data_IF_242754172234
#
_entry.id   IF_242754172234
#
_cell.length_a   1.000
_cell.length_b   1.000
_cell.length_c   1.000
_cell.angle_alpha   90.00
_cell.angle_beta   90.00
_cell.angle_gamma   90.00
#
_symmetry.space_group_name_H-M   'P 1'
#
loop_
_entity.id
_entity.type
_entity.pdbx_description
1 polymer ?
#
# COMPACT_ATOMS: atom_id res chain seq x y z
N UNK A 1 -49.03 -56.68 -36.00
CA UNK A 1 -49.10 -55.54 -35.19
C UNK A 1 -48.63 -55.12 -33.81
N UNK A 2 -48.43 -54.00 -33.52
CA UNK A 2 -48.00 -53.61 -32.36
C UNK A 2 -46.71 -53.40 -31.82
N UNK A 3 -45.75 -53.49 -33.11
CA UNK A 3 -44.22 -52.21 -32.95
C UNK A 3 -44.62 -50.82 -32.63
N UNK A 4 -43.47 -50.09 -31.51
CA UNK A 4 -44.00 -49.11 -31.39
C UNK A 4 -44.59 -48.31 -30.06
N UNK A 5 -44.21 -48.22 -29.00
CA UNK A 5 -44.55 -46.93 -27.75
C UNK A 5 -43.43 -47.13 -26.59
N UNK A 6 -42.34 -48.51 -26.18
CA UNK A 6 -41.55 -48.49 -25.40
C UNK A 6 -40.35 -48.15 -25.40
N UNK A 7 -40.09 -47.24 -26.66
CA UNK A 7 -38.81 -46.79 -26.83
C UNK A 7 -38.68 -45.54 -26.52
N UNK A 8 -39.38 -44.36 -25.54
CA UNK A 8 -39.15 -43.24 -25.09
C UNK A 8 -38.97 -43.65 -24.15
N UNK A 9 -37.97 -44.32 -23.01
CA UNK A 9 -37.93 -43.53 -21.36
C UNK A 9 -36.75 -45.03 -20.76
N UNK A 10 -35.50 -45.19 -21.78
CA UNK A 10 -34.40 -45.72 -21.40
C UNK A 10 -33.09 -44.29 -22.13
N UNK A 11 -33.19 -43.18 -21.65
CA UNK A 11 -32.58 -42.12 -22.20
C UNK A 11 -32.60 -40.87 -20.56
N UNK A 12 -32.33 -41.90 -19.42
CA UNK A 12 -31.87 -40.90 -17.76
C UNK A 12 -30.69 -41.56 -17.44
N UNK A 13 -29.94 -42.55 -18.10
CA UNK A 13 -28.31 -42.76 -17.39
C UNK A 13 -28.82 -41.67 -16.48
N UNK A 14 -27.97 -41.71 -14.88
CA UNK A 14 -27.11 -41.94 -14.12
C UNK A 14 -26.56 -39.44 -14.46
N UNK A 15 -27.28 -39.26 -13.41
CA UNK A 15 -26.32 -38.03 -12.87
C UNK A 15 -27.14 -37.82 -11.59
N UNK A 16 -27.50 -37.99 -10.71
CA UNK A 16 -27.22 -37.65 -9.14
C UNK A 16 -25.94 -37.13 -8.91
N UNK A 17 -25.04 -36.15 -9.55
CA UNK A 17 -23.83 -35.55 -8.61
C UNK A 17 -24.10 -35.13 -7.52
N UNK A 18 -23.62 -35.98 -6.15
CA UNK A 18 -23.53 -35.65 -5.01
C UNK A 18 -23.28 -34.51 -4.76
N UNK A 19 -23.47 -33.02 -4.44
CA UNK A 19 -22.77 -31.97 -4.36
C UNK A 19 -22.16 -32.29 -3.20
N UNK A 20 -20.69 -32.49 -3.19
CA UNK A 20 -19.82 -32.43 -1.80
C UNK A 20 -19.59 -31.24 -2.03
N UNK A 21 -20.18 -30.63 -0.79
CA UNK A 21 -20.04 -29.00 -0.21
C UNK A 21 -18.10 -29.04 0.27
N UNK A 22 -17.45 -28.24 -0.50
CA UNK A 22 -16.05 -27.86 0.18
C UNK A 22 -15.73 -27.58 0.80
N UNK A 23 -16.24 -27.57 2.42
CA UNK A 23 -16.38 -26.29 3.57
C UNK A 23 -14.99 -26.81 4.38
N UNK A 24 -14.26 -25.99 4.65
CA UNK A 24 -12.63 -25.94 5.53
C UNK A 24 -13.46 -25.96 7.11
N UNK A 25 -13.38 -26.45 8.06
CA UNK A 25 -14.19 -26.66 9.59
C UNK A 25 -12.51 -26.17 10.51
N UNK A 26 -12.64 -25.13 11.37
CA UNK A 26 -11.79 -25.20 12.33
C UNK A 26 -12.42 -25.61 13.81
N UNK A 27 -11.60 -25.87 14.97
CA UNK A 27 -11.71 -25.78 16.04
C UNK A 27 -10.47 -25.15 17.28
N UNK A 28 -10.43 -24.29 18.02
CA UNK A 28 -9.17 -24.14 18.98
C UNK A 28 -9.71 -24.84 20.17
N UNK A 29 -8.80 -25.76 20.53
CA UNK A 29 -8.58 -26.28 22.02
C UNK A 29 -8.43 -25.53 22.85
N UNK A 30 -8.18 -26.38 24.43
CA UNK A 30 -7.80 -25.71 25.73
C UNK A 30 -6.57 -25.05 25.58
N UNK A 31 -5.47 -25.84 24.94
CA UNK A 31 -4.28 -24.58 24.69
C UNK A 31 -4.03 -23.77 23.86
N UNK A 32 -4.58 -23.45 22.88
CA UNK A 32 -4.95 -22.40 22.09
C UNK A 32 -4.50 -22.80 20.61
N UNK A 33 -4.09 -24.32 20.05
CA UNK A 33 -3.84 -24.89 19.08
C UNK A 33 -4.98 -25.22 18.24
N UNK A 34 -4.85 -24.58 16.65
CA UNK A 34 -5.82 -24.71 16.00
C UNK A 34 -5.64 -25.25 14.89
N UNK A 35 -6.81 -26.53 14.98
CA UNK A 35 -7.20 -27.35 14.12
C UNK A 35 -8.18 -27.61 13.22
N UNK A 36 -7.59 -27.79 12.18
CA UNK A 36 -8.39 -28.00 10.57
C UNK A 36 -9.02 -29.45 10.42
N UNK A 37 -9.74 -29.54 9.44
CA UNK A 37 -10.50 -30.75 9.43
C UNK A 37 -11.77 -30.31 7.71
N UNK A 38 -11.71 -31.04 6.99
CA UNK A 38 -12.47 -31.26 5.64
C UNK A 38 -13.55 -31.65 6.33
N UNK A 39 -13.80 -32.57 7.40
CA UNK A 39 -15.23 -33.24 8.01
C UNK A 39 -15.43 -33.02 9.18
N UNK A 40 -16.63 -32.40 10.04
CA UNK A 40 -16.61 -32.06 11.23
C UNK A 40 -16.92 -33.37 11.98
N UNK A 41 -15.97 -33.90 12.53
CA UNK A 41 -15.81 -35.14 13.10
C UNK A 41 -17.05 -34.85 14.75
N UNK A 42 -16.61 -34.06 15.10
CA UNK A 42 -17.84 -33.43 16.23
C UNK A 42 -17.76 -31.67 16.43
N UNK A 43 -18.90 -32.07 17.52
CA UNK A 43 -19.70 -30.19 17.72
C UNK A 43 -18.46 -28.96 17.92
N UNK A 44 -17.63 -29.41 17.94
CA UNK A 44 -16.46 -28.15 18.33
C UNK A 44 -15.88 -27.90 16.47
N UNK A 45 -15.75 -28.74 15.88
CA UNK A 45 -15.60 -28.11 14.56
C UNK A 45 -16.53 -26.93 13.78
N UNK A 46 -16.13 -25.55 13.92
CA UNK A 46 -16.99 -24.59 13.44
C UNK A 46 -16.61 -24.68 11.86
N UNK A 47 -17.03 -24.24 10.99
CA UNK A 47 -17.20 -24.18 9.56
C UNK A 47 -16.44 -22.63 9.44
N UNK A 48 -15.16 -22.57 9.01
CA UNK A 48 -14.19 -21.74 8.72
C UNK A 48 -14.34 -21.06 7.62
N UNK A 49 -14.77 -21.64 6.12
CA UNK A 49 -14.92 -21.11 5.33
C UNK A 49 -16.00 -22.22 4.26
N UNK A 50 -17.10 -21.23 4.64
CA UNK A 50 -18.34 -21.36 3.08
C UNK A 50 -18.43 -20.51 2.43
N UNK A 51 -18.12 -20.52 0.99
CA UNK A 51 -18.47 -19.78 -0.13
C UNK A 51 -19.86 -19.75 0.03
N UNK A 52 -20.66 -19.01 -0.02
CA UNK A 52 -21.58 -17.59 -0.35
C UNK A 52 -22.26 -17.20 0.34
N UNK A 53 -22.38 -15.46 0.37
CA UNK A 53 -22.71 -14.59 1.08
C UNK A 53 -22.85 -14.90 2.85
N UNK A 54 -22.32 -13.32 3.29
CA UNK A 54 -22.19 -13.28 4.61
C UNK A 54 -23.87 -12.76 5.20
N UNK A 55 -24.13 -13.86 6.07
CA UNK A 55 -25.33 -14.19 6.83
C UNK A 55 -24.57 -13.64 8.16
N UNK A 56 -24.25 -12.49 8.11
CA UNK A 56 -24.39 -11.63 9.44
C UNK A 56 -24.73 -9.80 9.55
N UNK A 57 -25.69 -10.02 9.82
CA UNK A 57 -26.27 -8.32 10.32
C UNK A 57 -25.72 -7.69 11.41
N UNK A 58 -24.75 -7.70 11.37
CA UNK A 58 -23.91 -7.39 12.76
C UNK A 58 -23.90 -5.92 12.68
N UNK A 59 -24.44 -5.76 13.79
CA UNK A 59 -24.35 -3.68 14.23
C UNK A 59 -22.98 -3.22 13.78
N UNK A 60 -23.19 -2.67 12.68
CA UNK A 60 -21.99 -1.55 11.85
C UNK A 60 -21.50 -1.11 13.43
N UNK A 61 -20.97 -1.17 14.43
CA UNK A 61 -20.07 -0.24 15.38
C UNK A 61 -19.33 0.24 13.99
N UNK A 62 -19.62 1.85 13.81
CA UNK A 62 -18.38 2.44 13.04
C UNK A 62 -16.95 2.14 14.26
N UNK A 63 -16.06 1.41 13.15
CA UNK A 63 -14.88 1.71 13.92
C UNK A 63 -14.49 2.66 13.03
N UNK A 64 -14.03 3.83 13.39
CA UNK A 64 -13.36 5.12 12.69
C UNK A 64 -12.10 3.97 12.59
N UNK A 65 -12.15 3.90 11.32
CA UNK A 65 -10.68 3.38 10.65
C UNK A 65 -9.88 4.87 10.90
N UNK A 66 -8.82 4.86 11.91
CA UNK A 66 -7.98 5.56 12.00
C UNK A 66 -7.39 5.86 10.77
N UNK A 67 -7.62 6.90 9.91
CA UNK A 67 -6.94 7.27 8.37
C UNK A 67 -6.35 9.05 9.13
N UNK A 68 -5.57 9.16 9.51
CA UNK A 68 -4.64 10.15 9.63
C UNK A 68 -5.02 11.09 8.73
N UNK A 69 -5.44 12.34 9.01
CA UNK A 69 -5.33 13.30 8.27
C UNK A 69 -4.03 13.97 7.60
N UNK A 70 -4.25 14.35 6.46
CA UNK A 70 -2.67 14.86 5.52
C UNK A 70 -1.89 16.11 6.88
N UNK A 71 -2.51 16.25 7.74
CA UNK A 71 -2.22 17.54 8.64
C UNK A 71 -1.23 16.91 10.07
N UNK A 72 -1.85 15.05 9.86
CA UNK A 72 -1.48 15.00 11.47
C UNK A 72 0.09 14.88 10.92
N UNK A 73 0.85 14.21 10.07
CA UNK A 73 2.83 14.58 10.28
C UNK A 73 3.02 15.73 10.19
N UNK A 74 2.47 17.04 9.77
CA UNK A 74 3.13 18.56 9.47
C UNK A 74 4.26 18.54 10.57
N UNK A 75 4.03 18.38 11.95
CA UNK A 75 5.26 18.55 12.75
C UNK A 75 5.84 17.85 12.16
N UNK A 76 6.01 16.81 11.87
CA UNK A 76 7.58 16.05 11.32
C UNK A 76 7.85 16.80 10.08
N UNK A 77 6.91 16.65 9.38
CA UNK A 77 7.88 17.69 8.30
C UNK A 77 8.62 18.78 8.14
N UNK A 78 7.33 19.59 8.80
CA UNK A 78 7.87 21.44 9.38
C UNK A 78 9.69 21.40 9.76
N UNK A 79 9.76 20.07 11.20
CA UNK A 79 10.88 20.06 11.35
C UNK A 79 11.71 19.59 10.64
N UNK A 80 11.85 18.69 9.41
CA UNK A 80 12.58 18.55 8.51
C UNK A 80 12.96 18.96 7.64
N UNK A 81 12.05 20.01 7.07
CA UNK A 81 12.12 21.37 6.07
C UNK A 81 12.98 22.26 6.73
N UNK A 82 12.59 22.37 7.91
CA UNK A 82 13.37 23.86 8.80
C UNK A 82 15.47 23.03 9.23
N UNK A 83 14.61 21.72 9.08
CA UNK A 83 16.61 21.34 9.65
C UNK A 83 17.03 21.31 8.54
N UNK A 84 16.88 20.97 7.19
CA UNK A 84 17.48 20.67 5.69
C UNK A 84 17.25 21.57 4.82
N UNK A 85 16.49 22.98 5.37
CA UNK A 85 16.37 23.54 4.38
C UNK A 85 15.64 23.20 2.72
N UNK A 86 14.14 22.52 3.21
CA UNK A 86 13.75 22.42 2.43
C UNK A 86 12.46 22.64 1.99
N UNK A 87 11.71 23.27 1.33
CA UNK A 87 10.62 23.36 1.02
C UNK A 87 9.35 22.70 1.65
N UNK A 88 8.53 23.67 2.59
CA UNK A 88 7.57 22.29 3.86
C UNK A 88 6.40 21.63 2.40
N UNK A 89 6.18 22.36 1.83
CA UNK A 89 4.80 22.03 0.62
C UNK A 89 5.55 21.14 -0.19
N UNK A 90 6.97 21.30 -0.60
CA UNK A 90 7.54 20.13 -1.43
C UNK A 90 7.72 18.92 -0.46
N UNK A 91 8.34 19.08 0.74
CA UNK A 91 8.17 17.38 1.34
C UNK A 91 6.52 16.95 1.81
N UNK A 92 5.84 17.62 1.93
CA UNK A 92 4.44 17.30 1.59
C UNK A 92 3.87 16.83 0.30
N UNK A 93 4.12 17.39 -0.83
CA UNK A 93 3.83 16.58 -2.15
C UNK A 93 4.56 14.88 -2.34
N UNK A 94 6.35 15.09 -1.68
CA UNK A 94 6.89 13.72 -1.98
C UNK A 94 6.00 12.69 -1.19
N UNK A 95 5.58 12.62 0.59
CA UNK A 95 5.10 12.50 1.42
C UNK A 95 3.43 11.67 0.44
N UNK A 96 2.50 12.70 0.16
CA UNK A 96 1.66 12.29 -0.50
C UNK A 96 1.89 11.37 -1.60
N UNK A 97 2.84 11.36 -2.79
CA UNK A 97 2.95 11.11 -4.18
C UNK A 97 3.60 9.69 -3.72
N UNK A 98 4.33 9.57 -2.71
CA UNK A 98 4.93 8.59 -2.51
C UNK A 98 4.23 6.71 -1.78
N UNK A 99 3.52 7.84 -0.35
CA UNK A 99 2.95 6.84 0.91
C UNK A 99 1.23 7.57 0.53
N UNK A 100 0.60 8.25 0.05
CA UNK A 100 -0.63 9.26 0.42
C UNK A 100 -0.75 8.91 1.97
N UNK A 101 0.30 9.35 2.57
CA UNK A 101 0.37 9.44 4.46
C UNK A 101 0.82 8.23 4.92
N UNK A 102 0.55 7.17 4.29
CA UNK A 102 0.63 5.57 4.88
C UNK A 102 1.56 5.46 5.49
N UNK A 103 1.79 5.49 6.67
CA UNK A 103 3.37 5.08 7.56
C UNK A 103 3.67 3.56 7.71
N UNK A 104 2.90 2.58 7.11
CA UNK A 104 3.19 1.19 6.68
C UNK A 104 3.17 0.97 5.28
N UNK A 105 3.05 1.67 4.60
CA UNK A 105 3.33 1.55 3.42
C UNK A 105 4.60 0.87 2.50
N UNK A 106 4.34 -0.12 1.93
CA UNK A 106 5.37 -0.89 1.12
C UNK A 106 5.43 -0.91 -0.19
N UNK A 107 5.74 -1.00 -0.94
CA UNK A 107 5.93 -0.87 -2.46
C UNK A 107 6.36 -2.74 -2.74
N UNK A 108 5.82 -3.01 -3.64
CA UNK A 108 6.58 -4.38 -4.32
C UNK A 108 8.28 -4.63 -4.65
N UNK A 109 8.37 -2.83 -4.66
CA UNK A 109 10.13 -3.00 -4.81
C UNK A 109 10.83 -3.36 -3.35
N UNK A 110 10.05 -3.44 -2.44
CA UNK A 110 10.52 -3.23 -0.58
C UNK A 110 10.44 -1.73 -0.61
N UNK A 111 10.22 -0.83 -0.73
CA UNK A 111 10.54 0.64 -0.50
C UNK A 111 9.31 0.82 0.84
N UNK A 112 9.80 1.59 1.74
CA UNK A 112 8.97 1.22 3.40
C UNK A 112 8.64 3.20 3.47
N UNK A 113 7.99 2.80 4.26
CA UNK A 113 7.15 4.33 4.95
C UNK A 113 6.52 4.43 4.30
N UNK A 114 6.68 6.66 4.42
CA UNK A 114 5.97 7.50 4.50
C UNK A 114 6.79 8.49 3.02
N UNK A 115 8.21 7.86 3.08
CA UNK A 115 8.91 9.08 2.05
C UNK A 115 9.32 7.45 1.20
N UNK A 116 8.86 6.17 1.25
CA UNK A 116 9.03 5.03 0.52
C UNK A 116 10.63 5.22 0.19
N UNK A 117 11.32 4.31 1.60
CA UNK A 117 12.79 4.44 1.68
C UNK A 117 13.13 3.15 1.20
N UNK A 118 13.91 2.74 0.32
CA UNK A 118 14.37 1.46 -0.06
C UNK A 118 15.22 0.85 1.19
N UNK A 119 15.49 -0.32 1.39
CA UNK A 119 16.02 -1.06 2.29
C UNK A 119 17.68 -0.51 2.68
N UNK A 120 18.33 -0.50 1.16
CA UNK A 120 19.72 -0.49 0.97
C UNK A 120 19.69 0.96 1.41
N UNK A 121 19.10 2.14 1.21
CA UNK A 121 18.65 3.50 1.54
C UNK A 121 18.84 4.19 3.13
N UNK A 122 17.72 2.81 3.72
CA UNK A 122 17.63 3.07 5.16
C UNK A 122 18.79 3.27 5.54
N UNK A 123 19.87 1.54 5.19
CA UNK A 123 20.52 1.22 6.13
C UNK A 123 22.06 1.75 6.24
N UNK A 124 22.07 2.71 4.73
CA UNK A 124 23.11 4.18 4.28
C UNK A 124 22.57 5.43 5.01
N UNK A 125 21.34 5.52 5.38
CA UNK A 125 21.08 6.61 6.10
C UNK A 125 20.96 6.41 8.01
N UNK A 126 21.46 5.35 8.19
CA UNK A 126 20.96 4.73 9.40
C UNK A 126 19.53 4.70 10.33
N UNK A 127 18.34 4.70 9.33
CA UNK A 127 17.16 4.54 9.91
C UNK A 127 16.99 3.19 10.95
N UNK A 128 16.88 2.82 11.64
CA UNK A 128 16.33 2.14 12.37
C UNK A 128 14.52 1.53 12.00
N UNK A 129 14.13 2.18 12.20
CA UNK A 129 12.75 1.91 11.93
C UNK A 129 12.14 2.61 10.53
N UNK A 130 11.97 1.98 9.31
CA UNK A 130 11.50 2.95 8.75
C UNK A 130 10.01 2.91 8.27
N UNK A 131 9.37 2.43 9.43
CA UNK A 131 7.47 2.60 9.14
C UNK A 131 8.00 3.84 11.17
N UNK A 132 8.36 4.31 11.28
CA UNK A 132 8.23 5.18 12.59
C UNK A 132 8.56 6.19 11.45
N UNK A 133 7.44 7.09 11.73
CA UNK A 133 7.04 8.46 10.77
C UNK A 133 8.22 9.36 11.10
N UNK A 134 8.62 9.72 12.34
CA UNK A 134 10.18 11.06 12.14
C UNK A 134 11.14 10.19 11.98
N UNK A 135 11.68 8.81 12.24
CA UNK A 135 12.70 8.66 11.63
C UNK A 135 12.69 8.70 10.12
N UNK A 136 11.34 8.01 9.52
CA UNK A 136 11.13 7.77 7.83
C UNK A 136 11.16 9.25 7.28
N UNK A 137 10.26 10.77 7.79
CA UNK A 137 10.83 11.44 7.18
C UNK A 137 12.16 12.66 7.19
N UNK A 138 12.61 12.08 8.53
CA UNK A 138 13.86 12.79 8.30
C UNK A 138 15.34 12.55 7.61
N UNK A 139 14.74 10.80 7.45
CA UNK A 139 16.11 10.33 6.25
C UNK A 139 15.56 10.69 5.11
N UNK A 140 14.49 10.57 4.41
CA UNK A 140 13.77 11.08 3.32
C UNK A 140 14.29 12.37 3.10
N UNK A 141 14.03 13.09 3.86
CA UNK A 141 14.19 14.54 3.74
C UNK A 141 15.43 15.14 3.78
N UNK A 142 16.51 13.75 4.22
CA UNK A 142 17.74 14.23 4.31
C UNK A 142 18.32 13.35 2.89
N UNK A 143 17.85 12.83 2.07
CA UNK A 143 18.36 12.14 1.18
C UNK A 143 18.06 12.92 -0.20
N UNK A 144 16.36 13.45 0.17
CA UNK A 144 16.38 14.36 -1.06
C UNK A 144 17.18 16.10 -0.42
N UNK A 145 17.40 16.27 0.41
CA UNK A 145 19.00 16.99 0.83
C UNK A 145 20.33 16.85 -0.30
N UNK A 146 20.27 16.17 -0.23
CA UNK A 146 21.46 15.47 -0.89
C UNK A 146 21.67 15.25 -2.45
N UNK A 147 20.49 14.89 -3.04
CA UNK A 147 19.90 14.91 -4.34
C UNK A 147 20.02 16.00 -5.01
N UNK A 148 19.19 17.18 -3.98
CA UNK A 148 19.40 18.62 -4.63
C UNK A 148 20.24 19.20 -4.64
N UNK A 149 21.45 18.70 -3.79
CA UNK A 149 22.60 19.27 -3.54
C UNK A 149 24.02 19.00 -5.06
N UNK A 150 23.11 17.41 -5.23
CA UNK A 150 24.09 16.91 -6.23
C UNK A 150 23.33 17.39 -7.70
N UNK A 151 22.25 17.77 -7.68
CA UNK A 151 21.76 18.35 -9.20
C UNK A 151 21.76 19.27 -9.32
N UNK A 152 22.46 20.29 -8.37
CA UNK A 152 22.37 21.97 -8.38
C UNK A 152 21.55 22.26 -8.20
N UNK A 153 20.50 21.89 -7.14
CA UNK A 153 19.23 22.29 -6.67
C UNK A 153 17.82 22.52 -8.01
N UNK A 154 18.46 21.61 -8.81
CA UNK A 154 17.58 21.45 -9.75
C UNK A 154 16.27 20.44 -9.44
N UNK A 155 14.96 20.90 -8.81
CA UNK A 155 13.97 20.09 -8.35
C UNK A 155 13.40 18.92 -9.20
N UNK A 156 13.57 18.99 -10.98
CA UNK A 156 13.40 18.35 -11.41
C UNK A 156 14.04 17.40 -11.48
N UNK A 157 15.58 17.41 -11.45
CA UNK A 157 16.30 15.84 -11.75
C UNK A 157 16.44 15.43 -10.27
N UNK A 158 16.27 16.44 -9.00
CA UNK A 158 16.18 15.39 -7.57
C UNK A 158 15.08 14.45 -7.59
N UNK A 159 13.99 14.88 -7.66
CA UNK A 159 12.71 14.39 -7.95
C UNK A 159 13.02 12.91 -8.69
N UNK A 160 13.64 13.51 -10.06
CA UNK A 160 13.77 11.85 -10.99
C UNK A 160 14.44 11.19 -10.01
N UNK A 161 15.57 11.25 -9.66
CA UNK A 161 16.84 10.94 -8.98
C UNK A 161 16.23 10.21 -8.16
N UNK A 162 15.24 10.74 -7.06
CA UNK A 162 14.50 10.46 -5.74
C UNK A 162 14.04 8.77 -5.86
N UNK A 163 13.23 8.95 -7.13
CA UNK A 163 12.43 7.48 -7.83
C UNK A 163 13.08 6.41 -8.64
N UNK A 164 14.04 6.97 -9.60
CA UNK A 164 14.66 6.19 -10.62
C UNK A 164 16.52 5.82 -9.98
N UNK A 165 16.65 6.72 -9.11
CA UNK A 165 18.43 6.86 -8.63
C UNK A 165 18.99 7.68 -9.25
N UNK A 166 20.21 8.11 -8.49
CA UNK A 166 20.73 9.25 -9.22
C UNK A 166 21.73 8.93 -10.11
N UNK A 167 22.38 7.91 -10.40
CA UNK A 167 23.27 7.20 -11.26
C UNK A 167 22.41 7.53 -12.88
N UNK A 168 21.43 6.65 -12.54
CA UNK A 168 20.45 6.75 -13.90
C UNK A 168 20.44 7.91 -14.35
N UNK A 169 20.15 8.95 -13.36
CA UNK A 169 20.00 10.32 -14.22
C UNK A 169 20.86 11.37 -14.25
N UNK A 170 22.12 10.91 -13.81
CA UNK A 170 23.48 11.18 -14.30
C UNK A 170 23.81 10.50 -15.84
N UNK A 171 23.33 9.55 -16.06
CA UNK A 171 24.07 8.92 -17.43
C UNK A 171 22.81 9.97 -18.50
N UNK A 172 21.96 9.69 -18.07
CA UNK A 172 20.81 10.43 -18.87
C UNK A 172 20.63 11.71 -18.92
N UNK A 173 21.43 12.65 -18.17
CA UNK A 173 21.56 14.25 -17.67
C UNK A 173 20.10 14.60 -17.82
N UNK A 174 19.37 14.01 -16.88
CA UNK A 174 17.53 14.25 -17.65
C UNK A 174 17.00 13.60 -17.07
N UNK A 175 15.75 13.50 -16.90
CA UNK A 175 14.65 12.56 -16.92
C UNK A 175 15.10 11.29 -17.49
N UNK A 176 14.98 10.31 -16.89
CA UNK A 176 15.11 8.97 -17.98
C UNK A 176 14.15 8.79 -18.60
N UNK A 177 13.27 8.10 -19.89
CA UNK A 177 12.48 7.19 -20.31
C UNK A 177 11.60 6.50 -19.65
N UNK A 178 11.65 6.46 -18.38
CA UNK A 178 10.76 5.64 -17.63
C UNK A 178 9.35 6.23 -17.20
N UNK A 179 8.31 5.62 -18.00
CA UNK A 179 7.10 6.04 -17.65
C UNK A 179 6.65 6.58 -15.92
N UNK A 180 7.15 5.78 -15.00
CA UNK A 180 7.03 5.90 -13.29
C UNK A 180 7.60 6.79 -13.38
N UNK A 181 8.97 7.51 -13.73
CA UNK A 181 9.53 8.66 -13.03
C UNK A 181 9.08 9.51 -13.62
N UNK A 182 8.65 10.06 -14.82
CA UNK A 182 8.30 10.83 -15.50
C UNK A 182 6.82 11.12 -14.63
N UNK A 183 5.95 10.22 -14.97
CA UNK A 183 4.50 10.39 -14.24
C UNK A 183 4.88 10.65 -12.61
N UNK A 184 5.77 10.24 -11.99
CA UNK A 184 5.81 10.55 -10.51
C UNK A 184 6.87 12.32 -10.79
N UNK A 185 7.43 12.25 -10.92
CA UNK A 185 8.17 14.08 -11.33
C UNK A 185 6.83 14.92 -11.43
N UNK A 186 6.12 14.51 -12.35
CA UNK A 186 4.68 15.73 -12.93
C UNK A 186 3.81 15.08 -11.58
N UNK A 187 3.41 14.76 -10.75
CA UNK A 187 2.57 14.11 -9.74
C UNK A 187 2.99 15.09 -8.78
N UNK A 188 4.34 14.64 -8.35
CA UNK A 188 5.03 15.89 -7.19
C UNK A 188 4.89 17.27 -7.51
N UNK A 189 5.27 17.43 -8.51
CA UNK A 189 5.01 18.96 -8.62
C UNK A 189 3.27 19.40 -8.57
N UNK A 190 2.52 18.84 -9.35
CA UNK A 190 1.32 19.32 -9.55
C UNK A 190 0.69 19.27 -7.51
N UNK A 191 1.23 18.45 -6.33
CA UNK A 191 1.06 18.34 -5.41
C UNK A 191 1.93 19.71 -4.72
N UNK A 192 3.20 19.67 -4.88
CA UNK A 192 3.93 20.98 -4.44
C UNK A 192 3.26 22.43 -5.00
N UNK A 193 2.44 22.38 -6.26
CA UNK A 193 1.74 23.80 -6.38
C UNK A 193 0.70 23.42 -5.44
N UNK A 194 -0.04 22.42 -5.25
CA UNK A 194 -1.73 22.47 -4.54
C UNK A 194 -1.47 23.17 -2.95
N UNK A 195 0.05 22.39 -2.69
CA UNK A 195 0.02 22.65 -1.36
C UNK A 195 0.65 24.13 -1.20
N UNK A 196 1.69 24.75 -2.05
CA UNK A 196 2.20 26.02 -1.82
C UNK A 196 0.85 27.44 -1.75
N UNK A 197 -0.31 26.56 -2.66
CA UNK A 197 -1.36 27.56 -2.84
C UNK A 197 -2.39 27.07 -1.36
N UNK A 198 -2.63 26.50 -0.99
CA UNK A 198 -3.55 25.68 0.44
C UNK A 198 -2.52 27.06 1.48
N UNK A 199 -1.17 26.98 1.81
CA UNK A 199 -0.28 27.37 2.93
C UNK A 199 -0.44 29.37 2.66
N UNK A 200 -0.34 29.41 1.31
CA UNK A 200 -0.25 30.63 1.16
C UNK A 200 -1.81 31.13 1.35
N UNK A 201 -2.77 30.40 1.04
CA UNK A 201 -4.05 31.12 1.67
C UNK A 201 -4.98 31.10 2.79
N UNK A 202 -3.92 29.72 3.84
CA UNK A 202 -4.05 29.77 4.97
C UNK A 202 -3.28 31.21 6.16
N UNK A 203 -2.09 31.79 5.35
CA UNK A 203 -1.42 33.02 5.80
C UNK A 203 -2.59 34.20 5.57
N UNK A 204 -2.91 34.55 4.81
CA UNK A 204 -3.86 35.11 4.54
C UNK A 204 -5.41 35.62 5.78
#
# INVERSE_FOLDING_TARGET
MGTRIVAILMLLQFCFATYAVAGIYCYVDEQGVVHFSNVPTDNRYKLYKASRKPLIKKRKKKVKSFCPSESYYDRHLLRASIKYGLDFALLKAVVKAESNFNPYAVSPKGAQGLMQLMPKTSELLNVKNPFDPEENILAGTRYLKMLMKQFNNNIIFALAAYNAGPDVVSQYNGIPPYPETITYVKRVLEYFRDYKNKIRLSMK
#
